data_IF_598116374643
#
_entry.id   IF_598116374643
#
_cell.length_a   1.000
_cell.length_b   1.000
_cell.length_c   1.000
_cell.angle_alpha   90.00
_cell.angle_beta   90.00
_cell.angle_gamma   90.00
#
_symmetry.space_group_name_H-M   'P 1'
#
loop_
_entity.id
_entity.type
_entity.pdbx_description
1 polymer ?
#
# COMPACT_ATOMS: atom_id res chain seq x y z
N UNK A 1 -11.56 -4.71 -7.66
CA UNK A 1 -11.33 -2.88 -7.85
C UNK A 1 -10.86 -2.23 -6.60
N UNK A 2 -9.79 -1.43 -6.69
CA UNK A 2 -9.46 -1.14 -5.46
C UNK A 2 -9.40 0.67 -5.52
N UNK A 3 -9.70 1.22 -5.20
CA UNK A 3 -9.94 2.62 -3.92
C UNK A 3 -8.85 3.11 -3.53
N UNK A 4 -8.53 4.80 -4.14
CA UNK A 4 -7.58 5.08 -3.39
C UNK A 4 -8.20 6.18 -2.99
N UNK A 5 -7.91 6.42 -2.06
CA UNK A 5 -8.45 8.01 -0.89
C UNK A 5 -7.53 8.51 -0.45
N UNK A 6 -6.92 9.79 0.00
CA UNK A 6 -6.23 10.37 0.66
C UNK A 6 -6.73 10.88 2.09
N UNK A 7 -6.53 10.25 2.88
CA UNK A 7 -6.86 10.17 4.29
C UNK A 7 -6.62 11.66 5.37
N UNK A 8 -4.78 11.73 5.26
CA UNK A 8 -4.61 12.45 6.08
C UNK A 8 -3.41 13.34 5.25
N UNK A 9 -3.44 14.48 5.41
CA UNK A 9 -2.54 15.66 4.45
C UNK A 9 -1.79 16.74 5.67
N UNK A 10 -0.39 15.99 6.29
CA UNK A 10 -0.37 16.99 6.99
C UNK A 10 1.20 17.60 5.78
N UNK A 11 2.05 18.48 6.16
CA UNK A 11 2.79 18.86 5.06
C UNK A 11 4.46 18.53 4.97
N UNK A 12 4.21 16.97 5.76
CA UNK A 12 5.44 16.28 5.51
C UNK A 12 4.88 14.80 5.64
N UNK A 13 4.13 14.81 5.46
CA UNK A 13 3.28 13.15 5.90
C UNK A 13 1.76 13.00 5.13
N UNK A 14 1.52 12.17 4.08
CA UNK A 14 0.21 11.37 3.80
C UNK A 14 0.19 10.43 3.99
N UNK A 15 -1.17 9.91 4.15
CA UNK A 15 -1.59 8.84 3.94
C UNK A 15 -2.34 8.59 3.34
N UNK A 16 -2.37 7.24 2.15
CA UNK A 16 -2.91 6.87 1.01
C UNK A 16 -3.96 5.90 2.05
N UNK A 17 -5.54 5.59 2.12
CA UNK A 17 -6.29 4.68 2.28
C UNK A 17 -6.59 4.06 1.10
N UNK A 18 -6.39 2.58 1.52
CA UNK A 18 -6.17 1.42 -0.03
C UNK A 18 -8.28 0.65 0.75
N UNK A 19 -8.86 0.93 -0.21
CA UNK A 19 -10.15 -0.21 0.17
C UNK A 19 -10.55 -0.80 -1.09
N UNK A 20 -10.82 -2.28 -0.68
CA UNK A 20 -11.53 -3.22 -2.13
C UNK A 20 -9.69 -4.21 -2.15
N UNK A 21 -9.93 -4.68 -3.45
CA UNK A 21 -8.74 -6.03 -3.76
C UNK A 21 -7.17 -5.11 -4.85
N UNK A 22 -6.06 -5.06 -3.91
CA UNK A 22 -4.95 -4.82 -4.34
C UNK A 22 -4.59 -5.93 -5.66
N UNK A 23 -4.97 -6.10 -6.52
CA UNK A 23 -4.79 -6.94 -7.25
C UNK A 23 -4.75 -6.93 -9.05
N UNK A 24 -3.65 -7.07 -9.94
CA UNK A 24 -3.42 -6.94 -11.31
C UNK A 24 -3.26 -5.47 -11.72
N UNK A 25 -3.85 -4.84 -11.89
CA UNK A 25 -3.91 -3.28 -12.90
C UNK A 25 -3.85 -2.48 -11.56
N UNK A 26 -4.65 -2.68 -10.76
CA UNK A 26 -4.55 -1.87 -9.60
C UNK A 26 -3.01 -1.56 -8.82
N UNK A 27 -2.46 -3.00 -8.42
CA UNK A 27 -1.19 -2.63 -7.58
C UNK A 27 -0.29 -1.70 -8.98
N UNK A 28 -0.06 -1.76 -10.14
CA UNK A 28 0.49 -0.91 -10.70
C UNK A 28 0.04 0.85 -11.12
N UNK A 29 -1.68 0.87 -10.79
CA UNK A 29 -2.17 2.52 -10.33
C UNK A 29 -1.49 2.63 -9.01
N UNK A 30 -1.36 1.95 -8.00
CA UNK A 30 -1.03 2.21 -6.15
C UNK A 30 0.61 2.23 -6.73
N UNK A 31 1.24 1.70 -7.40
CA UNK A 31 2.76 1.97 -7.64
C UNK A 31 2.89 3.60 -7.97
N UNK A 32 2.28 3.57 -8.97
CA UNK A 32 1.86 5.18 -9.34
C UNK A 32 1.69 6.29 -8.86
N UNK A 33 0.60 5.89 -7.71
CA UNK A 33 0.33 6.74 -6.86
C UNK A 33 1.61 7.35 -5.43
N UNK A 34 1.63 6.29 -5.46
CA UNK A 34 3.51 6.18 -4.32
C UNK A 34 4.14 7.10 -4.96
N UNK A 35 4.61 6.69 -6.07
CA UNK A 35 5.92 7.52 -6.46
C UNK A 35 5.91 9.03 -6.51
N UNK A 36 4.42 9.60 -7.21
CA UNK A 36 3.98 11.12 -6.86
C UNK A 36 3.90 11.63 -5.58
N UNK A 37 3.87 11.14 -4.74
CA UNK A 37 3.64 11.23 -2.84
C UNK A 37 5.29 11.35 -2.57
N UNK A 38 5.74 9.86 -3.25
CA UNK A 38 7.34 10.03 -2.49
C UNK A 38 8.31 10.88 -3.64
N UNK A 39 8.09 11.33 -4.48
CA UNK A 39 8.56 12.63 -5.08
C UNK A 39 8.38 13.65 -4.94
N UNK A 40 7.28 14.22 -3.47
CA UNK A 40 7.50 15.09 -2.85
C UNK A 40 8.28 15.22 -1.58
N UNK A 41 9.14 14.52 -1.69
CA UNK A 41 9.70 14.18 -0.25
C UNK A 41 8.77 14.11 1.04
N UNK A 42 7.84 13.50 0.58
CA UNK A 42 6.84 13.39 1.74
C UNK A 42 7.23 12.10 2.47
N UNK A 43 6.65 11.96 3.62
CA UNK A 43 6.23 10.06 4.24
C UNK A 43 5.12 9.61 3.95
N UNK A 44 4.72 8.30 3.33
CA UNK A 44 3.70 8.11 2.94
C UNK A 44 3.46 6.71 4.07
N UNK A 45 2.23 6.89 4.01
CA UNK A 45 1.55 5.92 5.12
C UNK A 45 0.53 5.11 4.48
N UNK A 46 0.14 4.16 3.85
CA UNK A 46 -0.32 3.11 3.63
C UNK A 46 -1.52 2.28 4.72
N UNK A 47 -2.86 2.96 4.49
CA UNK A 47 -3.46 2.00 5.29
C UNK A 47 -4.13 1.27 4.63
N UNK A 48 -4.31 -0.30 5.16
CA UNK A 48 -4.96 -1.22 4.64
C UNK A 48 -5.90 -2.04 5.33
N UNK A 49 -6.78 -1.19 5.92
CA UNK A 49 -8.00 -1.53 7.16
C UNK A 49 -9.09 -2.04 6.03
N UNK A 50 -9.18 -1.52 4.98
CA UNK A 50 -10.57 -1.67 3.73
C UNK A 50 -10.23 -2.51 3.10
N UNK A 51 -8.59 -3.21 2.69
CA UNK A 51 -8.04 -3.74 1.88
C UNK A 51 -8.25 -5.42 2.19
N UNK A 52 -9.24 -6.20 1.49
CA UNK A 52 -9.66 -7.55 1.50
C UNK A 52 -8.83 -8.66 1.28
N UNK A 53 -8.42 -8.39 -0.09
CA UNK A 53 -6.96 -9.49 -0.58
C UNK A 53 -6.04 -8.70 -1.59
N UNK A 54 -4.90 -9.53 -1.67
CA UNK A 54 -3.85 -8.68 -1.96
C UNK A 54 -3.54 -9.94 -2.74
N UNK A 55 -3.15 -9.95 -4.08
CA UNK A 55 -2.51 -10.89 -4.74
C UNK A 55 -0.60 -10.70 -4.81
N UNK A 56 -0.01 -11.44 -5.45
CA UNK A 56 1.26 -11.75 -5.05
C UNK A 56 2.27 -10.09 -6.06
N UNK A 57 2.13 -10.02 -6.97
CA UNK A 57 2.43 -8.35 -7.77
C UNK A 57 1.98 -7.86 -6.30
N UNK A 58 1.08 -7.33 -5.99
CA UNK A 58 -0.10 -6.25 -4.74
C UNK A 58 1.35 -6.54 -3.24
N UNK A 59 1.85 -8.49 -3.06
CA UNK A 59 2.41 -8.26 -2.00
C UNK A 59 3.88 -7.77 -2.28
N UNK A 60 4.51 -7.96 -3.28
CA UNK A 60 5.61 -7.68 -3.80
C UNK A 60 6.21 -6.10 -3.86
N UNK A 61 5.11 -5.89 -4.38
CA UNK A 61 4.64 -4.01 -4.18
C UNK A 61 5.16 -3.50 -2.99
N UNK A 62 3.71 -4.04 -2.11
CA UNK A 62 3.92 -3.76 -0.44
C UNK A 62 5.15 -3.72 0.36
N UNK A 63 5.79 -4.74 -0.25
CA UNK A 63 7.33 -5.34 0.52
C UNK A 63 8.04 -4.28 -0.24
N UNK A 64 8.67 -3.67 -1.25
CA UNK A 64 9.28 -3.08 -2.17
C UNK A 64 9.11 -1.84 -1.07
N UNK A 65 7.78 -0.99 -1.41
CA UNK A 65 7.74 -0.21 -0.60
C UNK A 65 7.72 0.05 0.96
N UNK A 66 7.67 -0.88 1.47
CA UNK A 66 7.75 -1.18 2.77
C UNK A 66 9.82 -0.78 3.33
N UNK A 67 10.60 -1.64 2.25
CA UNK A 67 11.87 -1.24 2.06
C UNK A 67 12.29 0.06 1.81
N UNK A 68 11.65 1.04 0.94
CA UNK A 68 11.55 1.97 0.54
C UNK A 68 11.21 3.57 1.93
N UNK A 69 11.07 2.64 2.83
CA UNK A 69 10.88 3.66 3.99
C UNK A 69 9.23 3.99 3.99
N UNK A 70 8.51 3.30 3.33
CA UNK A 70 7.23 3.44 3.24
C UNK A 70 6.27 2.91 4.60
N UNK A 71 5.12 3.38 5.42
CA UNK A 71 4.69 2.59 6.64
C UNK A 71 3.50 1.86 5.77
N UNK A 72 3.24 0.82 6.58
CA UNK A 72 1.97 0.42 6.22
C UNK A 72 1.67 -0.20 7.34
N UNK A 73 0.46 0.14 7.28
CA UNK A 73 -0.98 -0.01 9.07
C UNK A 73 -1.92 -0.43 8.36
N UNK A 74 -2.65 -0.77 9.54
CA UNK A 74 -3.97 -1.96 9.64
C UNK A 74 -4.24 -2.83 8.56
N UNK A 75 -2.77 -3.28 8.66
CA UNK A 75 -2.88 -4.65 7.66
C UNK A 75 -4.02 -5.74 8.40
N UNK A 76 -4.55 -6.45 8.07
CA UNK A 76 -5.09 -7.51 8.39
C UNK A 76 -4.70 -8.60 8.74
N UNK A 77 -4.78 -10.01 9.67
CA UNK A 77 -3.93 -10.72 9.93
C UNK A 77 -4.22 -11.67 8.39
N UNK A 78 -5.07 -11.50 7.79
CA UNK A 78 -5.39 -12.54 6.88
C UNK A 78 -3.98 -11.58 5.45
N UNK A 79 -3.65 -10.54 5.07
CA UNK A 79 -2.73 -9.77 4.82
C UNK A 79 -1.55 -9.89 5.07
N UNK A 80 -1.33 -9.83 6.43
CA UNK A 80 0.12 -10.42 7.28
C UNK A 80 0.34 -11.48 7.31
N UNK A 81 -0.52 -13.09 7.13
CA UNK A 81 -0.26 -14.32 6.30
C UNK A 81 -0.04 -14.40 5.35
N UNK A 82 -0.25 -13.63 4.30
CA UNK A 82 0.09 -13.98 2.75
C UNK A 82 1.79 -12.88 2.53
N UNK A 83 1.84 -11.90 3.16
CA UNK A 83 3.29 -11.56 3.49
C UNK A 83 4.39 -12.12 4.00
N UNK A 84 4.06 -13.20 4.78
CA UNK A 84 4.83 -14.29 5.38
C UNK A 84 4.81 -15.66 4.24
N UNK A 85 3.67 -15.68 3.72
CA UNK A 85 3.86 -17.28 3.11
C UNK A 85 4.51 -17.28 1.71
N UNK A 86 5.27 -16.29 0.99
CA UNK A 86 5.16 -15.76 -0.21
C UNK A 86 7.06 -15.67 0.63
N UNK A 87 7.21 -16.39 1.56
CA UNK A 87 8.84 -16.69 1.66
C UNK A 87 9.43 -17.61 1.62
N UNK A 88 9.48 -18.20 0.24
CA UNK A 88 9.83 -19.66 -0.29
C UNK A 88 9.89 -20.78 0.50
#
# INVERSE_FOLDING_TARGET
>A
MLRISVEGLSNRHETLRLEGHLVGPWVAQLQLSCEQVLGESKWLTLDLTAVSFVDRDGVALLRELKVRGVAITNCSPFILHQLKDEGI
#
